data_IF_037470210512
#
_entry.id   IF_037470210512
#
_cell.length_a   1.000
_cell.length_b   1.000
_cell.length_c   1.000
_cell.angle_alpha   90.00
_cell.angle_beta   90.00
_cell.angle_gamma   90.00
#
_symmetry.space_group_name_H-M   'P 1'
#
loop_
_entity.id
_entity.type
_entity.pdbx_description
1 polymer ?
#
# COMPACT_ATOMS: atom_id res chain seq x y z
N UNK A 1 19.16 1.89 -8.93
CA UNK A 1 19.35 0.89 -7.54
C UNK A 1 19.11 1.20 -6.03
N UNK A 2 18.38 1.08 -5.56
CA UNK A 2 17.79 1.69 -4.00
C UNK A 2 19.07 1.12 -3.65
N UNK A 3 19.80 2.03 -2.40
CA UNK A 3 20.51 1.83 -1.24
C UNK A 3 20.34 1.21 -0.33
N UNK A 4 21.23 0.33 0.03
CA UNK A 4 21.19 -0.95 0.92
C UNK A 4 20.60 -0.41 2.33
N UNK A 5 20.07 -1.37 3.02
CA UNK A 5 19.85 -1.09 4.43
C UNK A 5 20.79 -1.15 5.29
N UNK A 6 20.17 -0.41 6.10
CA UNK A 6 21.43 0.14 7.33
C UNK A 6 22.04 -0.86 7.95
N UNK A 7 21.33 -2.59 7.80
CA UNK A 7 21.65 -3.42 8.13
C UNK A 7 22.59 -4.22 7.14
N UNK A 8 23.19 -3.53 6.01
CA UNK A 8 23.54 -3.97 5.03
C UNK A 8 22.96 -5.15 4.34
N UNK A 9 21.60 -5.25 4.58
CA UNK A 9 20.70 -5.76 3.48
C UNK A 9 20.23 -5.33 2.34
N UNK A 10 20.46 -5.99 0.79
CA UNK A 10 19.91 -5.33 0.02
C UNK A 10 18.58 -4.93 -0.37
N UNK A 11 17.84 -3.70 -0.80
CA UNK A 11 16.85 -2.86 -0.51
C UNK A 11 16.19 -3.76 -1.91
N UNK A 12 15.21 -4.83 -1.90
CA UNK A 12 14.66 -4.93 -3.34
C UNK A 12 13.40 -4.17 -2.77
N UNK A 13 13.24 -3.45 -3.86
CA UNK A 13 12.06 -2.58 -4.31
C UNK A 13 11.33 -2.69 -5.67
N UNK A 14 9.78 -2.56 -5.34
CA UNK A 14 8.70 -2.74 -6.48
C UNK A 14 8.30 -1.65 -6.58
N UNK A 15 7.68 -1.36 -7.65
CA UNK A 15 6.84 -0.11 -7.61
C UNK A 15 5.79 -0.35 -8.46
N UNK A 16 4.33 0.33 -7.84
CA UNK A 16 2.83 -0.06 -8.21
C UNK A 16 2.81 1.21 -8.47
N UNK A 17 2.24 1.62 -9.76
CA UNK A 17 1.35 2.47 -10.49
C UNK A 17 0.32 2.61 -10.64
N UNK A 18 -0.80 3.41 -10.57
CA UNK A 18 -2.38 3.32 -10.60
C UNK A 18 -2.42 5.05 -11.09
N UNK A 19 -3.08 4.83 -12.43
CA UNK A 19 -4.22 6.08 -12.19
C UNK A 19 -5.51 6.27 -12.48
N UNK A 20 -5.90 7.59 -12.46
CA UNK A 20 -7.66 7.36 -12.44
C UNK A 20 -8.38 6.77 -13.85
N UNK A 21 -7.87 6.38 -14.65
CA UNK A 21 -8.59 5.96 -15.43
C UNK A 21 -8.22 3.93 -15.18
N UNK A 22 -7.54 3.75 -13.67
CA UNK A 22 -7.48 2.25 -13.28
C UNK A 22 -6.79 1.90 -14.16
N UNK A 23 -5.39 2.33 -15.07
CA UNK A 23 -4.68 1.63 -15.38
C UNK A 23 -3.88 1.86 -14.47
N UNK A 24 -3.03 0.17 -14.35
CA UNK A 24 -1.69 0.04 -13.05
C UNK A 24 -0.37 -0.48 -14.34
N UNK A 25 0.42 0.20 -13.83
CA UNK A 25 1.98 -0.91 -13.92
C UNK A 25 2.14 -1.20 -12.95
N UNK A 26 3.23 -2.53 -12.53
CA UNK A 26 3.64 -3.13 -11.90
C UNK A 26 5.38 -3.11 -12.32
N UNK A 27 6.46 -2.47 -11.78
CA UNK A 27 7.87 -2.45 -12.18
C UNK A 27 8.64 -3.23 -10.92
N UNK A 28 9.60 -4.28 -11.74
CA UNK A 28 10.26 -4.89 -10.43
C UNK A 28 11.61 -4.79 -11.07
N UNK A 29 12.68 -4.85 -10.66
CA UNK A 29 14.50 -5.36 -11.16
C UNK A 29 14.28 -6.42 -10.86
N UNK A 30 14.80 -7.57 -11.74
CA UNK A 30 14.95 -9.11 -11.79
C UNK A 30 16.35 -9.07 -12.53
N UNK A 31 17.09 -9.65 -11.95
CA UNK A 31 18.23 -10.07 -12.51
C UNK A 31 19.38 -8.61 -12.85
N UNK A 32 18.99 -7.19 -12.37
CA UNK A 32 19.46 -6.13 -13.40
C UNK A 32 18.54 -5.71 -14.54
N UNK A 33 17.18 -6.41 -14.82
CA UNK A 33 16.62 -6.64 -15.53
C UNK A 33 15.17 -5.68 -15.13
N UNK A 34 14.48 -4.48 -15.76
CA UNK A 34 13.61 -3.89 -15.39
C UNK A 34 12.31 -4.63 -16.28
N UNK A 35 11.52 -5.33 -15.60
CA UNK A 35 10.22 -5.90 -15.77
C UNK A 35 8.99 -4.82 -15.49
N UNK A 36 8.41 -5.15 -16.29
CA UNK A 36 7.04 -4.28 -16.58
C UNK A 36 5.93 -5.37 -16.65
N UNK A 37 4.66 -5.16 -15.70
CA UNK A 37 2.91 -5.80 -16.38
C UNK A 37 2.22 -4.48 -16.59
N UNK A 38 1.76 -4.08 -17.47
CA UNK A 38 1.34 -3.27 -17.63
C UNK A 38 -0.38 -3.77 -17.97
N UNK A 39 -1.22 -2.69 -17.36
CA UNK A 39 -2.69 -3.46 -17.85
C UNK A 39 -3.39 -3.32 -16.36
N UNK A 40 -4.60 -3.22 -16.54
CA UNK A 40 -5.90 -3.12 -15.78
C UNK A 40 -6.37 -4.09 -15.05
N UNK A 41 -5.76 -5.14 -15.68
CA UNK A 41 -5.80 -6.59 -14.93
C UNK A 41 -5.00 -6.82 -13.76
N UNK A 42 -3.73 -6.20 -13.44
CA UNK A 42 -2.48 -5.94 -12.74
C UNK A 42 -2.78 -5.11 -11.25
N UNK A 43 -3.98 -5.42 -10.50
CA UNK A 43 -4.81 -4.35 -9.49
C UNK A 43 -3.85 -4.99 -8.18
N UNK A 44 -3.07 -5.67 -8.00
CA UNK A 44 -2.94 -6.02 -6.39
C UNK A 44 -1.32 -6.34 -6.73
N UNK A 45 -0.47 -5.85 -5.69
CA UNK A 45 0.49 -5.82 -5.92
C UNK A 45 1.42 -7.02 -4.21
N UNK A 46 2.17 -7.54 -3.85
CA UNK A 46 2.51 -7.79 -2.51
C UNK A 46 3.92 -8.13 -2.11
N UNK A 47 4.63 -8.24 -1.55
CA UNK A 47 5.93 -8.30 -1.70
C UNK A 47 6.98 -9.45 -2.26
N UNK A 48 6.35 -10.51 -2.19
CA UNK A 48 7.57 -11.61 -2.82
C UNK A 48 6.50 -12.87 -3.24
N UNK A 49 6.60 -13.88 -3.60
CA UNK A 49 7.48 -13.85 -5.04
C UNK A 49 7.47 -13.13 -5.53
N UNK A 50 8.65 -12.61 -6.93
CA UNK A 50 8.41 -12.13 -8.25
C UNK A 50 7.11 -11.86 -8.77
N UNK A 51 6.85 -10.97 -9.12
CA UNK A 51 5.09 -10.95 -9.79
C UNK A 51 4.41 -12.10 -10.61
N UNK A 52 5.23 -12.36 -11.69
CA UNK A 52 5.03 -13.32 -12.14
C UNK A 52 4.70 -14.84 -12.02
N UNK A 53 5.58 -15.24 -10.60
CA UNK A 53 5.07 -15.84 -9.75
C UNK A 53 4.00 -16.21 -8.80
N UNK A 54 3.65 -14.55 -8.14
CA UNK A 54 2.34 -14.63 -7.53
C UNK A 54 1.13 -14.51 -8.88
N UNK A 55 1.16 -14.37 -9.60
CA UNK A 55 0.35 -14.62 -10.72
C UNK A 55 -0.04 -15.83 -10.61
N UNK A 56 1.43 -16.51 -11.41
CA UNK A 56 0.81 -18.04 -11.48
C UNK A 56 0.38 -18.83 -10.26
N UNK A 57 0.77 -18.77 -9.03
CA UNK A 57 0.26 -18.63 -7.47
C UNK A 57 -1.50 -18.69 -7.76
N UNK A 58 -2.05 -17.49 -8.34
CA UNK A 58 -2.86 -16.66 -7.82
C UNK A 58 -4.01 -17.81 -8.79
N UNK A 59 -3.71 -18.00 -9.99
CA UNK A 59 -3.99 -18.85 -11.26
C UNK A 59 -4.30 -20.01 -10.93
N UNK A 60 -3.53 -20.95 -9.65
CA UNK A 60 -3.65 -22.15 -9.07
C UNK A 60 -4.40 -21.96 -8.16
N UNK A 61 -4.22 -21.38 -7.62
CA UNK A 61 -6.10 -20.86 -6.30
C UNK A 61 -7.62 -20.89 -7.34
N UNK A 62 -7.31 -20.00 -8.06
CA UNK A 62 -8.42 -19.98 -8.65
C UNK A 62 -9.34 -21.34 -9.42
N UNK A 63 -8.41 -21.95 -9.68
CA UNK A 63 -8.96 -23.59 -9.99
C UNK A 63 -9.16 -24.50 -8.41
N UNK A 64 -8.15 -24.51 -7.21
CA UNK A 64 -9.11 -24.67 -6.01
C UNK A 64 -10.35 -24.78 -5.70
N UNK A 65 -10.24 -23.18 -6.03
CA UNK A 65 -11.99 -23.12 -5.29
C UNK A 65 -12.40 -21.33 -4.80
N UNK A 66 -11.66 -20.65 -5.15
CA UNK A 66 -12.48 -19.13 -4.58
C UNK A 66 -12.82 -19.04 -3.46
N UNK A 67 -14.36 -19.12 -3.34
CA UNK A 67 -15.24 -18.47 -2.77
C UNK A 67 -14.88 -20.48 -1.39
N UNK A 68 -14.29 -21.53 -2.06
CA UNK A 68 -15.08 -22.70 -0.77
C UNK A 68 -13.54 -22.67 -0.20
N UNK A 69 -12.31 -21.94 -0.85
CA UNK A 69 -11.33 -21.92 -0.24
C UNK A 69 -9.82 -21.08 -0.56
N UNK A 70 -9.67 -20.04 0.47
CA UNK A 70 -8.81 -19.23 0.53
C UNK A 70 -7.23 -19.61 1.17
N UNK A 71 -5.94 -19.15 0.95
CA UNK A 71 -5.13 -19.56 1.38
C UNK A 71 -4.69 -18.44 2.55
N UNK A 72 -4.73 -18.96 3.83
CA UNK A 72 -5.18 -17.78 5.39
C UNK A 72 -3.96 -17.43 6.07
N UNK A 73 -2.37 -17.75 5.56
CA UNK A 73 -1.17 -17.22 6.72
C UNK A 73 -1.23 -15.82 5.83
N UNK A 74 0.15 -14.96 6.57
CA UNK A 74 0.38 -13.96 6.34
C UNK A 74 1.40 -13.44 5.52
N UNK A 75 1.24 -14.95 4.44
CA UNK A 75 2.77 -15.12 3.77
C UNK A 75 2.59 -14.16 2.39
N UNK A 76 3.05 -12.97 1.53
CA UNK A 76 3.10 -12.21 1.08
C UNK A 76 1.95 -12.96 -0.43
N UNK A 77 2.47 -14.27 -0.74
CA UNK A 77 1.29 -15.09 -1.71
C UNK A 77 0.15 -15.01 -1.73
N UNK A 78 0.30 -15.54 -0.19
CA UNK A 78 -1.45 -15.81 0.44
C UNK A 78 -2.13 -14.67 0.47
N UNK A 79 -1.31 -13.26 0.84
CA UNK A 79 -2.27 -12.06 0.43
C UNK A 79 -2.67 -11.33 -0.35
N UNK A 80 -1.43 -12.14 -1.65
CA UNK A 80 -2.03 -11.41 -3.02
C UNK A 80 -3.27 -12.04 -3.51
N UNK A 81 -3.23 -14.00 -3.18
CA UNK A 81 -4.35 -14.83 -3.53
C UNK A 81 -5.66 -13.86 -2.90
N UNK A 82 -5.75 -13.54 -2.19
CA UNK A 82 -6.81 -12.98 -1.11
C UNK A 82 -7.22 -11.56 -1.49
N UNK A 83 -5.59 -10.35 -1.38
CA UNK A 83 -6.98 -9.54 -2.13
C UNK A 83 -6.90 -9.48 -3.54
N UNK A 84 -6.26 -10.21 -4.66
CA UNK A 84 -7.16 -10.59 -5.68
C UNK A 84 -8.62 -11.32 -5.96
N UNK A 85 -8.59 -11.97 -5.02
CA UNK A 85 -9.92 -12.51 -5.36
C UNK A 85 -10.85 -11.48 -4.22
N UNK A 86 -10.47 -10.97 -3.16
CA UNK A 86 -11.77 -10.03 -2.52
C UNK A 86 -11.99 -8.52 -3.85
N UNK A 87 -10.70 -8.08 -4.13
CA UNK A 87 -11.01 -6.75 -5.07
C UNK A 87 -12.04 -6.56 -6.03
N UNK A 88 -12.06 -8.26 -6.49
CA UNK A 88 -13.13 -8.63 -7.49
C UNK A 88 -14.34 -9.01 -7.30
N UNK A 89 -14.69 -9.36 -6.09
CA UNK A 89 -15.99 -9.74 -5.02
C UNK A 89 -16.19 -8.25 -4.46
N UNK A 90 -15.59 -7.15 -4.07
CA UNK A 90 -16.64 -6.27 -3.46
C UNK A 90 -17.32 -5.75 -4.31
N UNK A 91 -18.16 -5.01 -4.09
CA UNK A 91 -19.31 -3.77 -5.22
C UNK A 91 -18.04 -3.02 -6.36
N UNK A 92 -18.32 -3.09 -7.74
CA UNK A 92 -17.60 -2.51 -8.47
C UNK A 92 -18.57 -0.99 -8.51
N UNK A 93 -17.84 -0.12 -7.70
CA UNK A 93 -19.17 1.45 -7.88
C UNK A 93 -18.35 2.81 -7.96
N UNK A 94 -19.21 4.20 -8.87
CA UNK A 94 -18.51 5.11 -8.61
C UNK A 94 -18.99 5.99 -7.35
N UNK A 95 -19.38 5.45 -6.89
CA UNK A 95 -20.19 5.84 -5.17
C UNK A 95 -19.12 5.82 -3.91
N UNK A 96 -17.75 6.72 -4.33
CA UNK A 96 -16.86 6.86 -2.78
C UNK A 96 -17.62 6.28 -1.80
N UNK A 97 -18.59 6.65 -0.92
CA UNK A 97 -19.08 6.26 0.15
C UNK A 97 -19.02 4.64 0.07
N UNK A 98 -19.18 3.87 -0.91
CA UNK A 98 -19.18 1.90 -1.07
C UNK A 98 -17.56 1.94 -1.33
N UNK A 99 -17.47 2.65 -2.19
CA UNK A 99 -15.87 2.11 -3.14
C UNK A 99 -14.79 2.29 -1.90
N UNK A 100 -14.71 3.48 -1.39
CA UNK A 100 -13.48 3.28 -0.04
C UNK A 100 -13.76 2.73 1.00
N UNK A 101 -14.90 2.14 1.77
CA UNK A 101 -14.72 1.20 2.42
C UNK A 101 -14.84 -0.11 2.61
N UNK A 102 -15.22 -0.39 0.96
CA UNK A 102 -15.05 -1.46 0.61
C UNK A 102 -13.42 -2.06 0.04
N UNK A 103 -12.61 -1.13 -0.10
CA UNK A 103 -11.28 -1.35 -0.38
C UNK A 103 -10.51 -1.42 0.98
N UNK A 104 -11.21 -0.50 2.03
CA UNK A 104 -9.99 -0.70 2.67
C UNK A 104 -10.51 -1.96 3.66
N UNK A 105 -11.61 -2.75 3.26
CA UNK A 105 -12.20 -3.77 3.84
C UNK A 105 -11.02 -5.00 3.22
N UNK A 106 -10.93 -5.13 2.23
CA UNK A 106 -9.65 -5.57 1.39
C UNK A 106 -8.74 -5.73 2.10
N UNK A 107 -7.94 -4.73 2.40
CA UNK A 107 -6.68 -3.68 2.60
C UNK A 107 -6.51 -4.46 4.39
N UNK A 108 -7.87 -4.19 4.91
CA UNK A 108 -8.09 -5.38 6.72
C UNK A 108 -7.16 -6.38 6.69
N UNK A 109 -8.49 -7.45 5.69
CA UNK A 109 -8.10 -8.92 5.77
C UNK A 109 -6.94 -8.87 5.26
N UNK A 110 -5.94 -8.29 4.08
CA UNK A 110 -4.98 -8.72 3.97
C UNK A 110 -3.32 -8.01 4.72
N UNK A 111 -4.06 -7.59 5.75
CA UNK A 111 -3.15 -6.99 6.73
C UNK A 111 -2.26 -7.97 7.56
N UNK A 112 -1.18 -7.94 7.96
CA UNK A 112 -0.38 -8.55 9.07
C UNK A 112 -0.63 -8.11 10.34
N UNK A 113 -1.23 -8.58 11.21
CA UNK A 113 -1.53 -8.55 12.81
C UNK A 113 -0.49 -8.03 12.96
N UNK A 114 -0.69 -6.41 13.79
CA UNK A 114 -0.01 -5.19 14.85
C UNK A 114 1.21 -6.06 16.05
N UNK A 115 2.69 -6.33 15.86
CA UNK A 115 3.51 -6.74 16.94
C UNK A 115 3.46 -8.50 16.88
N UNK A 116 2.89 -9.16 15.58
CA UNK A 116 2.62 -10.28 15.58
C UNK A 116 4.33 -11.16 15.10
N UNK A 117 4.58 -12.02 15.97
CA UNK A 117 6.08 -12.60 16.61
C UNK A 117 5.90 -13.83 16.89
N UNK A 118 6.76 -14.86 16.00
CA UNK A 118 7.15 -16.23 16.59
C UNK A 118 8.30 -16.58 16.71
N UNK A 119 8.29 -17.97 17.63
CA UNK A 119 9.84 -18.44 17.96
C UNK A 119 11.08 -18.25 17.26
N UNK A 120 10.37 -18.82 15.96
CA UNK A 120 11.74 -18.85 14.92
C UNK A 120 11.64 -17.55 14.25
N UNK A 121 10.51 -16.55 13.86
CA UNK A 121 10.90 -15.52 13.13
C UNK A 121 9.87 -14.18 14.21
N UNK A 122 11.28 -13.73 15.11
CA UNK A 122 10.90 -12.50 15.85
C UNK A 122 10.73 -11.08 15.54
N UNK A 123 11.13 -10.60 13.78
CA UNK A 123 10.96 -9.79 13.06
C UNK A 123 9.99 -9.92 12.30
N UNK A 124 8.81 -10.46 12.18
CA UNK A 124 7.88 -10.31 11.24
C UNK A 124 7.32 -8.85 10.97
N UNK A 125 7.28 -8.60 9.45
CA UNK A 125 6.86 -7.01 9.61
C UNK A 125 5.76 -7.31 9.57
N UNK A 126 4.76 -6.44 10.52
CA UNK A 126 3.46 -6.07 10.63
C UNK A 126 3.18 -4.71 10.04
N UNK A 127 1.53 -4.51 9.49
CA UNK A 127 1.18 -3.38 9.39
C UNK A 127 0.80 -2.59 10.37
N UNK A 128 1.55 -1.30 9.82
CA UNK A 128 1.70 -0.02 10.13
C UNK A 128 0.39 1.03 10.46
N UNK A 129 0.44 0.38 8.98
CA UNK A 129 -0.68 1.52 8.61
C UNK A 129 -1.49 1.20 7.17
N UNK A 130 -2.71 1.78 6.86
CA UNK A 130 -3.45 1.71 5.85
C UNK A 130 -4.03 2.73 4.62
N UNK A 131 -3.85 2.90 3.86
CA UNK A 131 -3.82 3.94 2.91
C UNK A 131 -4.68 3.84 1.67
N UNK A 132 -6.05 4.55 1.38
CA UNK A 132 -6.54 4.27 0.21
C UNK A 132 -6.54 6.09 -0.55
N UNK A 133 -5.95 6.29 -1.79
CA UNK A 133 -6.15 7.08 -2.84
C UNK A 133 -7.18 7.51 -3.60
N UNK A 134 -8.41 7.95 -3.25
CA UNK A 134 -9.15 8.03 -4.19
C UNK A 134 -9.00 9.47 -5.37
N UNK A 135 -8.36 8.65 -6.77
CA UNK A 135 -7.60 9.59 -7.15
C UNK A 135 -8.87 10.39 -7.92
N UNK A 136 -10.05 9.58 -8.39
CA UNK A 136 -11.19 10.61 -9.04
C UNK A 136 -11.50 12.00 -8.48
N UNK A 137 -11.41 11.96 -6.93
CA UNK A 137 -11.98 13.05 -6.06
C UNK A 137 -10.49 13.43 -5.49
N UNK A 138 -9.69 13.55 -5.51
CA UNK A 138 -8.61 13.30 -4.90
C UNK A 138 -8.61 13.51 -3.25
N UNK A 139 -8.94 12.88 -3.21
CA UNK A 139 -9.00 12.19 -1.64
C UNK A 139 -8.14 11.39 -1.12
N UNK A 140 -7.55 11.64 -0.04
CA UNK A 140 -6.51 10.61 0.49
C UNK A 140 -6.46 10.44 1.91
N UNK A 141 -7.42 9.02 2.21
CA UNK A 141 -7.46 7.88 3.49
C UNK A 141 -6.54 7.46 4.19
N UNK A 142 -6.09 7.52 4.97
CA UNK A 142 -5.29 7.13 5.90
C UNK A 142 -5.58 6.51 7.60
N UNK A 143 -5.49 4.74 7.72
CA UNK A 143 -5.85 4.41 8.92
C UNK A 143 -4.16 4.33 9.64
N UNK A 144 -4.01 4.47 10.72
CA UNK A 144 -3.08 3.77 11.54
C UNK A 144 -3.51 2.52 12.24
N UNK A 145 -2.52 1.59 12.67
CA UNK A 145 -2.80 0.44 13.18
C UNK A 145 -2.80 0.74 14.41
N UNK A 146 -2.24 1.72 15.16
CA UNK A 146 -2.01 1.94 16.52
C UNK A 146 -3.45 2.56 17.20
N UNK A 147 -4.31 3.26 16.34
CA UNK A 147 -5.89 4.11 16.39
C UNK A 147 -7.00 3.59 15.44
N UNK A 148 -8.00 3.35 16.42
CA UNK A 148 -9.37 2.65 15.34
C UNK A 148 -10.03 3.69 14.76
N UNK A 149 -9.26 5.12 14.36
CA UNK A 149 -9.62 6.30 13.62
C UNK A 149 -8.93 6.16 12.42
N UNK A 150 -9.62 6.30 11.45
CA UNK A 150 -10.02 7.04 10.04
C UNK A 150 -9.81 8.56 9.66
N UNK A 151 -9.09 8.89 8.87
CA UNK A 151 -8.76 10.39 8.77
C UNK A 151 -8.51 10.31 6.94
N UNK A 152 -9.05 11.14 6.15
CA UNK A 152 -8.54 11.70 5.19
C UNK A 152 -8.67 13.21 4.69
N UNK A 153 -7.69 13.21 3.54
CA UNK A 153 -7.21 14.97 2.99
C UNK A 153 -7.97 14.67 2.19
N UNK A 154 -8.61 16.26 1.74
CA UNK A 154 -9.46 16.02 0.45
C UNK A 154 -8.45 17.07 -0.15
N UNK A 155 -7.37 16.74 -0.93
CA UNK A 155 -6.51 17.44 -1.97
C UNK A 155 -6.79 18.68 -2.61
N UNK A 156 -8.12 18.30 -2.99
CA UNK A 156 -8.34 19.65 -3.41
C UNK A 156 -8.81 21.62 -2.69
N UNK A 157 -8.88 21.06 -1.42
CA UNK A 157 -8.40 21.83 -0.32
C UNK A 157 -7.04 22.32 0.16
N UNK A 158 -5.94 21.91 -0.52
CA UNK A 158 -4.82 22.10 -0.18
C UNK A 158 -4.42 22.90 -1.05
N UNK A 159 -3.60 24.15 -0.95
CA UNK A 159 -2.84 24.83 -2.08
C UNK A 159 -1.41 24.49 -1.98
N UNK A 160 -1.41 23.62 -3.44
CA UNK A 160 -0.10 23.20 -3.90
C UNK A 160 0.81 24.23 -4.84
N UNK A 161 0.67 25.56 -4.98
CA UNK A 161 1.34 26.72 -5.58
C UNK A 161 2.83 26.51 -5.08
N UNK A 162 3.50 26.85 -5.48
CA UNK A 162 4.88 27.41 -5.46
C UNK A 162 5.22 28.07 -3.98
N UNK A 163 4.58 28.97 -3.49
CA UNK A 163 4.96 29.57 -2.39
C UNK A 163 3.82 29.57 -1.34
N UNK A 164 2.77 28.42 -1.11
CA UNK A 164 1.87 27.70 -0.09
C UNK A 164 2.88 27.29 0.30
N UNK A 165 4.04 26.80 0.71
CA UNK A 165 5.16 26.19 2.14
C UNK A 165 5.17 24.71 1.68
N UNK A 166 5.48 23.81 2.52
CA UNK A 166 5.68 22.90 3.29
C UNK A 166 4.28 22.38 4.09
N UNK A 167 3.61 21.53 4.14
CA UNK A 167 2.70 21.03 5.50
C UNK A 167 3.21 19.50 5.77
N UNK A 168 2.89 19.51 7.25
CA UNK A 168 2.53 17.78 7.62
C UNK A 168 1.33 17.95 8.75
N UNK A 169 1.26 16.51 8.53
CA UNK A 169 0.43 15.82 9.53
C UNK A 169 1.41 14.75 10.96
N UNK A 170 1.63 14.99 11.86
CA UNK A 170 2.63 14.09 12.66
C UNK A 170 2.02 12.98 13.11
N UNK A 171 2.71 11.87 13.18
CA UNK A 171 1.72 10.97 13.71
C UNK A 171 2.80 9.75 14.23
N UNK A 172 3.88 10.77 14.98
CA UNK A 172 4.67 10.07 15.94
C UNK A 172 5.09 10.12 17.14
N UNK A 173 3.57 11.14 17.46
CA UNK A 173 4.20 11.03 19.02
C UNK A 173 2.33 10.96 19.73
N UNK A 174 1.79 9.32 18.59
CA UNK A 174 0.71 9.11 19.14
C UNK A 174 -0.62 10.07 18.92
N UNK A 175 -0.70 11.05 18.03
CA UNK A 175 -1.64 12.08 17.16
C UNK A 175 -2.76 11.20 16.79
N UNK A 176 -4.12 11.55 17.20
CA UNK A 176 -5.33 10.67 17.35
C UNK A 176 -5.80 11.84 16.24
N UNK A 177 -6.29 11.31 14.73
CA UNK A 177 -7.06 11.93 14.01
C UNK A 177 -8.37 11.19 13.30
N UNK A 178 -9.25 11.94 13.56
CA UNK A 178 -10.43 11.42 12.60
C UNK A 178 -11.51 12.62 11.90
N UNK A 179 -11.41 11.43 10.43
CA UNK A 179 -12.42 12.85 9.86
C UNK A 179 -11.85 13.58 8.62
N UNK A 180 -12.51 14.31 8.66
CA UNK A 180 -11.29 15.34 7.72
C UNK A 180 -9.98 16.19 8.57
N UNK A 181 -8.66 15.86 8.21
CA UNK A 181 -7.69 16.32 8.81
C UNK A 181 -6.96 17.54 8.23
N UNK A 182 -8.01 18.20 7.09
CA UNK A 182 -6.84 19.35 6.53
C UNK A 182 -6.57 20.81 7.52
N UNK A 183 -7.69 20.76 8.62
CA UNK A 183 -7.24 21.92 9.39
C UNK A 183 -5.86 21.45 10.79
N UNK A 184 -5.85 20.00 10.21
CA UNK A 184 -4.59 20.04 11.48
C UNK A 184 -3.20 19.52 10.96
N UNK A 185 -3.20 20.25 9.45
CA UNK A 185 -1.90 20.47 8.84
C UNK A 185 -1.18 21.26 9.27
N UNK A 186 0.04 21.36 9.61
CA UNK A 186 0.72 22.46 10.17
C UNK A 186 2.18 22.48 8.81
N UNK A 187 2.40 23.87 9.17
CA UNK A 187 3.87 24.08 8.25
C UNK A 187 5.29 23.53 8.75
N UNK A 188 5.99 22.95 8.04
CA UNK A 188 7.04 22.03 7.86
C UNK A 188 7.70 22.79 6.94
N UNK A 189 9.65 21.98 7.75
CA UNK A 189 10.66 22.05 6.52
C UNK A 189 10.50 21.16 5.58
N UNK A 190 10.56 21.57 4.52
CA UNK A 190 11.19 20.24 3.38
C UNK A 190 11.25 19.03 3.89
N UNK A 191 11.08 17.89 3.06
CA UNK A 191 11.40 16.37 3.48
C UNK A 191 13.16 16.30 3.02
N UNK A 192 13.66 15.76 3.95
CA UNK A 192 15.17 15.51 3.36
C UNK A 192 15.51 14.54 3.03
N UNK A 193 15.74 13.98 1.74
CA UNK A 193 16.26 12.42 1.05
C UNK A 193 17.16 12.16 2.10
N UNK A 194 17.70 11.17 1.98
CA UNK A 194 18.57 10.45 2.44
C UNK A 194 19.47 10.66 0.93
N UNK A 195 20.75 10.98 1.17
CA UNK A 195 21.66 10.77 -0.68
C UNK A 195 22.54 9.12 -0.04
N UNK A 196 22.51 8.71 -1.52
CA UNK A 196 23.85 7.97 -0.88
C UNK A 196 24.87 8.39 -1.06
N UNK A 197 25.72 7.93 -0.25
CA UNK A 197 27.44 8.38 -0.29
C UNK A 197 27.31 7.95 -1.07
N UNK A 198 28.68 8.61 -1.81
CA UNK A 198 29.36 7.88 -3.68
C UNK A 198 29.93 6.30 -2.72
N UNK A 199 29.56 5.56 -3.24
CA UNK A 199 30.99 4.70 -3.32
C UNK A 199 32.14 4.90 -3.56
N UNK A 200 33.25 5.33 -3.18
CA UNK A 200 34.44 5.57 -3.46
C UNK A 200 35.30 4.33 -4.12
#
# INVERSE_FOLDING_TARGET
DAPDLPNGAASTLHLAITDETGNTAVLEYIDGNLEIHEGKQYQVMTNSPKYELQLAINDYWKEVGGLNMLPGTNRSSDRFVRASFYINAIPQTADAKIAVPSVLSVMRNVSVPFGITTPDKPHISSTRWRSVSDQKNKVYYFESTLTPNLFWLDLKKIDFSPNAGIKKLSLTNGEIYAGDAIKDLKDSKGFVFLFQTPVM
#
